data_IF_166768192954
#
_entry.id   IF_166768192954
#
_cell.length_a   1.000
_cell.length_b   1.000
_cell.length_c   1.000
_cell.angle_alpha   90.00
_cell.angle_beta   90.00
_cell.angle_gamma   90.00
#
_symmetry.space_group_name_H-M   'P 1'
#
loop_
_entity.id
_entity.type
_entity.pdbx_description
1 polymer ?
#
# COMPACT_ATOMS: atom_id res chain seq x y z
N UNK A 1 -2.56 -1.57 -24.89
CA UNK A 1 -4.09 -1.27 -23.93
C UNK A 1 -3.85 -0.09 -23.63
N UNK A 2 -5.03 0.88 -23.95
CA UNK A 2 -5.34 1.93 -23.04
C UNK A 2 -5.89 1.58 -21.60
N UNK A 3 -5.85 2.85 -21.32
CA UNK A 3 -6.24 2.73 -19.45
C UNK A 3 -7.32 2.13 -19.75
N UNK A 4 -8.61 3.08 -20.22
CA UNK A 4 -9.65 2.53 -20.14
C UNK A 4 -10.34 0.71 -20.33
N UNK A 5 -9.25 -0.04 -21.31
CA UNK A 5 -9.17 -1.32 -21.15
C UNK A 5 -8.76 -1.95 -19.95
N UNK A 6 -7.60 -1.35 -19.66
CA UNK A 6 -7.08 -1.44 -18.48
C UNK A 6 -7.79 -1.58 -17.32
N UNK A 7 -8.79 -0.65 -17.09
CA UNK A 7 -10.20 -0.68 -15.98
C UNK A 7 -11.27 -1.67 -16.44
N UNK A 8 -11.63 -1.90 -17.69
CA UNK A 8 -12.61 -2.78 -17.79
C UNK A 8 -12.00 -4.44 -17.16
N UNK A 9 -10.46 -4.81 -17.47
CA UNK A 9 -9.92 -5.68 -17.40
C UNK A 9 -10.10 -6.15 -15.74
N UNK A 10 -9.41 -4.95 -15.06
CA UNK A 10 -9.98 -5.08 -13.66
C UNK A 10 -11.04 -4.88 -12.83
N UNK A 11 -12.31 -4.89 -13.52
CA UNK A 11 -13.82 -5.25 -13.33
C UNK A 11 -14.30 -6.21 -13.59
N UNK A 12 -13.23 -6.87 -15.02
CA UNK A 12 -13.92 -8.05 -15.23
C UNK A 12 -13.12 -9.55 -14.09
N UNK A 13 -12.01 -9.16 -13.67
CA UNK A 13 -11.59 -9.71 -12.49
C UNK A 13 -12.26 -9.97 -11.08
N UNK A 14 -12.84 -8.35 -10.38
CA UNK A 14 -13.14 -8.33 -9.15
C UNK A 14 -14.34 -7.50 -8.76
N UNK A 15 -14.94 -7.98 -7.89
CA UNK A 15 -16.23 -7.78 -7.49
C UNK A 15 -15.84 -6.08 -7.16
N UNK A 16 -15.97 -5.61 -7.75
CA UNK A 16 -16.12 -3.84 -7.16
C UNK A 16 -17.54 -3.06 -6.91
N UNK A 17 -18.03 -2.52 -5.78
CA UNK A 17 -19.38 -2.35 -5.79
C UNK A 17 -19.34 -0.85 -6.30
N UNK A 18 -20.98 -0.36 -7.13
CA UNK A 18 -20.41 1.04 -7.78
C UNK A 18 -19.77 2.61 -6.46
N UNK A 19 -20.27 2.56 -5.37
CA UNK A 19 -19.47 3.56 -4.59
C UNK A 19 -18.20 3.74 -3.90
N UNK A 20 -17.56 1.91 -4.37
CA UNK A 20 -16.33 2.15 -4.05
C UNK A 20 -15.86 2.36 -5.74
N UNK A 21 -16.44 2.15 -6.61
CA UNK A 21 -15.61 2.30 -8.37
C UNK A 21 -16.08 3.64 -8.35
N UNK A 22 -16.81 4.55 -8.19
CA UNK A 22 -16.29 5.97 -8.15
C UNK A 22 -15.58 6.52 -7.29
N UNK A 23 -15.15 5.96 -5.92
CA UNK A 23 -13.66 6.54 -5.32
C UNK A 23 -12.90 6.59 -6.38
N UNK A 24 -12.47 5.00 -6.94
CA UNK A 24 -11.30 4.86 -7.60
C UNK A 24 -11.41 5.56 -8.70
N UNK A 25 -12.68 6.16 -9.22
CA UNK A 25 -11.97 6.67 -10.36
C UNK A 25 -11.84 8.27 -10.20
N UNK A 26 -12.82 8.86 -8.79
CA UNK A 26 -12.25 9.93 -8.23
C UNK A 26 -10.37 9.77 -8.01
N UNK A 27 -10.05 8.66 -7.49
CA UNK A 27 -8.52 8.73 -6.93
C UNK A 27 -7.88 8.74 -8.29
N UNK A 28 -8.07 8.23 -9.47
CA UNK A 28 -7.41 7.84 -10.65
C UNK A 28 -7.46 9.28 -11.71
N UNK A 29 -8.70 10.00 -11.47
CA UNK A 29 -9.13 11.40 -12.36
C UNK A 29 -7.72 12.27 -11.40
N UNK A 30 -7.73 12.13 -10.32
CA UNK A 30 -6.85 13.39 -9.63
C UNK A 30 -5.37 12.92 -10.08
N UNK A 31 -5.06 11.45 -9.36
CA UNK A 31 -3.80 11.12 -9.90
C UNK A 31 -3.08 11.58 -11.34
N UNK A 32 -3.80 11.31 -12.49
CA UNK A 32 -3.67 11.75 -13.80
C UNK A 32 -3.32 13.10 -14.11
N UNK A 33 -3.99 13.98 -13.40
CA UNK A 33 -3.61 15.86 -13.13
C UNK A 33 -2.68 16.00 -12.56
N UNK A 34 -2.11 14.98 -11.65
CA UNK A 34 -1.07 15.57 -10.80
C UNK A 34 0.30 14.62 -11.51
N UNK A 35 0.19 13.38 -11.87
CA UNK A 35 1.23 12.66 -12.79
C UNK A 35 1.58 13.99 -13.85
N UNK A 36 1.09 14.86 -14.27
CA UNK A 36 1.76 15.71 -15.70
C UNK A 36 2.65 16.56 -14.93
N UNK A 37 2.27 17.15 -13.66
CA UNK A 37 3.31 18.14 -12.61
C UNK A 37 4.39 17.57 -11.84
N UNK A 38 4.21 16.32 -11.74
CA UNK A 38 4.91 15.68 -10.07
C UNK A 38 5.13 14.13 -10.66
N UNK A 39 6.37 13.71 -10.51
CA UNK A 39 6.58 11.94 -10.94
C UNK A 39 5.95 11.42 -10.06
N UNK A 40 4.67 10.84 -9.84
CA UNK A 40 3.74 10.05 -9.02
C UNK A 40 4.16 8.55 -9.90
N UNK A 41 3.71 8.85 -10.71
CA UNK A 41 3.78 7.50 -11.56
C UNK A 41 4.54 7.98 -13.27
N UNK A 42 5.33 6.20 -13.66
CA UNK A 42 6.02 6.49 -14.58
C UNK A 42 5.01 6.42 -16.21
N UNK A 43 5.48 7.40 -17.06
CA UNK A 43 4.25 7.28 -18.20
C UNK A 43 4.53 6.11 -18.96
N UNK A 44 5.20 4.58 -18.66
CA UNK A 44 4.91 3.49 -19.29
C UNK A 44 4.20 2.68 -18.11
N UNK A 45 3.61 2.99 -17.13
CA UNK A 45 3.07 2.30 -15.94
C UNK A 45 1.69 3.02 -16.21
N UNK A 46 1.32 4.28 -16.62
CA UNK A 46 0.04 4.56 -16.84
C UNK A 46 -1.07 3.81 -17.08
N UNK A 47 -0.87 3.06 -18.67
CA UNK A 47 -1.86 2.24 -19.38
C UNK A 47 -2.47 1.07 -18.53
N UNK A 48 -1.15 0.36 -17.46
CA UNK A 48 -1.69 -0.23 -16.30
C UNK A 48 -1.41 -0.79 -15.43
N UNK A 49 -2.39 1.17 -15.14
CA UNK A 49 -2.40 1.26 -13.62
C UNK A 49 -3.72 0.95 -12.89
N UNK A 50 -4.59 0.26 -13.81
CA UNK A 50 -5.56 -0.37 -12.59
C UNK A 50 -5.40 -1.60 -12.77
N UNK A 51 -5.15 -2.77 -13.90
CA UNK A 51 -4.51 -4.08 -13.17
C UNK A 51 -2.86 -3.89 -12.52
N UNK A 52 -2.14 -3.38 -12.32
CA UNK A 52 -0.85 -3.09 -11.89
C UNK A 52 -1.07 -2.39 -10.79
N UNK A 53 -1.85 -1.29 -10.41
CA UNK A 53 -1.38 -0.54 -8.77
C UNK A 53 -2.64 -0.64 -8.64
N UNK A 54 -3.84 -0.55 -9.10
CA UNK A 54 -5.25 -0.96 -8.12
C UNK A 54 -5.48 -1.97 -7.75
N UNK A 55 -5.17 -3.09 -8.77
CA UNK A 55 -5.25 -4.50 -8.58
C UNK A 55 -4.22 -4.95 -7.84
N UNK A 56 -3.23 -4.40 -7.65
CA UNK A 56 -1.71 -5.24 -6.62
C UNK A 56 -1.95 -4.68 -4.98
N UNK A 57 -3.10 -3.32 -5.24
CA UNK A 57 -3.66 -2.83 -4.17
C UNK A 57 -4.45 -3.27 -3.60
N UNK A 58 -5.38 -4.17 -4.68
CA UNK A 58 -7.18 -4.80 -3.93
C UNK A 58 -6.67 -5.80 -3.36
N UNK A 59 -5.74 -6.91 -3.78
CA UNK A 59 -5.63 -7.95 -3.31
C UNK A 59 -5.19 -8.35 -2.06
N UNK A 60 -4.82 -7.32 -1.47
CA UNK A 60 -4.28 -6.71 0.14
C UNK A 60 -5.81 -6.74 0.66
N UNK A 61 -6.97 -6.80 0.31
CA UNK A 61 -8.68 -6.52 1.11
C UNK A 61 -8.86 -7.83 1.70
N UNK A 62 -8.07 -8.91 0.94
CA UNK A 62 -8.98 -10.01 1.17
C UNK A 62 -7.74 -11.41 2.65
N UNK A 63 -6.73 -9.65 3.20
CA UNK A 63 -6.22 -10.26 4.46
C UNK A 63 -6.32 -9.02 5.49
N UNK A 64 -7.22 -7.72 5.24
CA UNK A 64 -7.14 -6.33 5.69
C UNK A 64 -9.11 -6.94 6.01
N UNK A 65 -9.36 -6.78 7.23
CA UNK A 65 -10.75 -6.40 7.87
C UNK A 65 -11.74 -5.72 7.44
N UNK A 66 -12.90 -5.44 7.25
CA UNK A 66 -13.77 -4.35 7.06
C UNK A 66 -13.37 -2.84 7.55
N UNK A 67 -13.29 -2.90 9.19
CA UNK A 67 -12.81 -2.22 9.91
C UNK A 67 -11.40 -1.98 10.47
N UNK A 68 -10.56 -1.24 10.17
CA UNK A 68 -8.82 -1.30 10.53
C UNK A 68 -8.42 -0.20 10.52
N UNK A 69 -7.57 0.00 11.28
CA UNK A 69 -6.41 0.96 11.53
C UNK A 69 -5.86 0.42 10.59
N UNK A 70 -5.08 1.13 9.30
CA UNK A 70 -3.76 0.85 8.65
C UNK A 70 -3.00 2.12 8.60
N UNK A 71 -1.62 1.82 8.35
CA UNK A 71 -0.65 2.58 8.27
C UNK A 71 -0.01 2.33 6.96
N UNK A 72 0.13 2.99 6.02
CA UNK A 72 0.93 2.62 4.99
C UNK A 72 2.06 3.76 4.74
N UNK A 73 3.27 2.77 5.00
CA UNK A 73 4.39 3.43 4.93
C UNK A 73 5.19 3.50 3.55
N UNK A 74 5.41 4.95 3.14
CA UNK A 74 6.02 5.58 1.76
C UNK A 74 5.12 5.05 0.82
N UNK A 75 4.33 5.72 1.20
CA UNK A 75 2.56 5.89 0.18
C UNK A 75 3.23 6.42 -0.98
N UNK A 76 3.70 7.24 -1.22
CA UNK A 76 4.23 7.96 -2.84
C UNK A 76 2.66 8.43 -3.34
N UNK A 77 2.34 7.30 -4.71
CA UNK A 77 1.23 7.78 -5.42
C UNK A 77 0.24 7.10 -4.80
N UNK A 78 0.10 7.13 -3.37
CA UNK A 78 -1.04 6.67 -2.75
C UNK A 78 -1.35 4.97 -2.86
N UNK A 79 -0.45 3.95 -3.48
CA UNK A 79 -0.60 2.70 -3.52
C UNK A 79 0.25 1.83 -2.48
N UNK A 80 -0.45 1.19 -1.54
CA UNK A 80 -1.78 0.83 -1.40
C UNK A 80 -2.71 1.24 -0.96
N UNK A 81 -2.63 2.57 0.13
CA UNK A 81 -3.47 3.21 0.86
C UNK A 81 -4.63 3.70 0.28
N UNK A 82 -4.47 4.55 -0.73
CA UNK A 82 -5.85 5.11 -1.28
C UNK A 82 -6.82 4.24 -1.62
N UNK A 83 -5.81 2.76 -1.81
CA UNK A 83 -7.15 1.91 -2.53
C UNK A 83 -8.00 1.23 -1.26
N UNK A 84 -6.96 1.01 -0.42
CA UNK A 84 -7.55 0.27 0.85
C UNK A 84 -8.85 1.90 1.73
N UNK A 85 -8.42 2.54 1.61
CA UNK A 85 -9.42 3.77 1.91
C UNK A 85 -10.92 3.75 1.28
N UNK A 86 -10.42 3.60 -0.15
CA UNK A 86 -11.74 3.38 -0.92
C UNK A 86 -12.79 2.11 -0.87
N UNK A 87 -12.17 1.37 -0.81
CA UNK A 87 -12.78 -0.45 -0.38
C UNK A 87 -13.02 -0.65 0.78
N UNK A 88 -12.57 0.30 1.87
CA UNK A 88 -13.04 -0.12 3.21
C UNK A 88 -13.12 1.37 3.73
N UNK A 89 -14.44 1.69 3.69
CA UNK A 89 -14.70 3.22 4.31
C UNK A 89 -14.88 3.18 6.32
N UNK A 90 -14.86 1.72 6.22
CA UNK A 90 -14.90 1.64 7.92
C UNK A 90 -13.43 1.83 8.32
N UNK A 91 -12.27 1.22 7.41
CA UNK A 91 -11.24 1.42 7.80
C UNK A 91 -10.57 2.73 8.18
N UNK A 92 -9.73 3.29 9.30
CA UNK A 92 -9.07 4.33 9.02
C UNK A 92 -7.57 4.49 8.46
N UNK A 93 -7.30 4.98 7.24
CA UNK A 93 -5.49 5.04 6.96
C UNK A 93 -4.79 6.20 7.20
N UNK A 94 -3.77 5.36 7.52
CA UNK A 94 -2.70 6.78 7.38
C UNK A 94 -1.77 6.29 6.64
N UNK A 95 -1.75 7.26 6.02
CA UNK A 95 -0.08 7.22 4.97
C UNK A 95 0.89 8.23 5.09
N UNK A 96 1.78 7.77 5.50
CA UNK A 96 2.99 8.43 5.52
C UNK A 96 3.87 8.53 4.31
N UNK A 97 4.34 10.08 4.02
CA UNK A 97 5.05 10.03 3.48
C UNK A 97 5.94 11.82 3.39
N UNK A 98 6.84 11.37 2.52
CA UNK A 98 8.01 12.54 3.42
C UNK A 98 8.29 14.06 2.09
N UNK A 99 7.80 13.33 0.93
CA UNK A 99 8.02 14.57 -0.16
C UNK A 99 6.55 15.40 -0.47
N UNK A 100 6.85 16.67 0.21
CA UNK A 100 6.05 17.55 0.46
C UNK A 100 4.82 17.68 -0.78
N UNK A 101 5.20 17.29 -2.08
CA UNK A 101 4.50 17.23 -3.13
C UNK A 101 3.62 15.92 -3.12
N UNK A 102 3.86 15.24 -3.43
CA UNK A 102 3.14 13.91 -3.04
C UNK A 102 2.16 13.41 -2.09
N UNK A 103 2.47 14.55 -0.59
CA UNK A 103 1.28 14.68 0.47
C UNK A 103 0.37 15.39 0.00
N UNK A 104 0.30 16.49 -1.13
CA UNK A 104 -0.28 17.60 -1.11
C UNK A 104 -1.26 16.78 -2.37
N UNK A 105 -0.90 15.62 -3.55
CA UNK A 105 -1.40 14.92 -3.87
C UNK A 105 -2.47 14.05 -2.95
N UNK A 106 -1.41 12.87 -2.14
CA UNK A 106 -2.64 12.40 -1.22
C UNK A 106 -3.87 13.09 -1.11
N UNK A 107 -3.43 14.26 -0.03
CA UNK A 107 -4.70 14.86 0.48
C UNK A 107 -5.70 15.51 -0.72
N UNK A 108 -5.31 15.86 -1.76
CA UNK A 108 -6.17 16.11 -2.71
C UNK A 108 -7.43 14.76 -3.00
N UNK A 109 -6.39 13.73 -3.41
CA UNK A 109 -7.26 12.78 -3.57
C UNK A 109 -8.73 12.14 -2.32
N UNK A 110 -7.82 12.32 -1.17
CA UNK A 110 -8.22 11.92 -0.14
C UNK A 110 -9.63 12.54 0.09
N UNK A 111 -9.52 14.05 -0.11
CA UNK A 111 -11.01 15.07 -0.12
C UNK A 111 -11.40 15.02 -1.60
N UNK A 112 -10.88 14.90 -2.79
CA UNK A 112 -11.84 14.38 -3.99
C UNK A 112 -12.66 12.68 -4.16
N UNK A 113 -12.03 11.72 -3.06
CA UNK A 113 -12.89 10.73 -3.43
C UNK A 113 -13.95 10.42 -1.62
N UNK A 114 -13.93 11.76 -0.76
CA UNK A 114 -14.19 11.33 0.24
C UNK A 114 -13.71 10.34 1.42
N UNK A 115 -13.05 9.72 1.37
CA UNK A 115 -11.84 8.74 2.18
C UNK A 115 -11.95 9.25 3.89
N UNK A 116 -12.00 8.03 4.02
CA UNK A 116 -12.00 8.10 5.74
C UNK A 116 -9.74 7.63 6.08
N UNK A 117 -8.93 9.22 6.03
CA UNK A 117 -7.75 8.56 5.23
C UNK A 117 -6.85 10.10 6.18
N UNK A 118 -5.85 9.74 6.77
CA UNK A 118 -4.71 11.08 6.75
C UNK A 118 -3.69 10.78 6.35
N UNK A 119 -2.83 11.64 6.01
CA UNK A 119 -1.55 12.09 5.14
C UNK A 119 -0.88 12.40 6.61
N UNK A 120 0.27 11.80 7.21
CA UNK A 120 1.59 12.50 7.32
C UNK A 120 2.08 12.90 6.63
N UNK A 121 2.68 13.52 6.86
CA UNK A 121 4.37 14.65 6.16
C UNK A 121 5.04 14.29 6.64
N UNK A 122 5.80 13.78 6.51
CA UNK A 122 7.87 13.60 7.91
C UNK A 122 8.21 12.11 7.55
N UNK A 123 9.54 12.26 7.87
CA UNK A 123 10.11 10.84 7.96
C UNK A 123 9.68 9.88 9.21
N UNK A 124 9.38 8.83 8.69
CA UNK A 124 8.49 7.55 9.75
C UNK A 124 9.46 7.61 11.04
N UNK A 125 10.75 7.57 11.03
CA UNK A 125 10.95 7.83 12.32
C UNK A 125 10.79 8.76 13.08
N UNK A 126 10.20 9.50 13.07
CA UNK A 126 10.56 11.34 13.44
C UNK A 126 8.80 11.02 13.56
N UNK A 127 7.63 10.27 13.55
CA UNK A 127 6.39 9.67 13.50
C UNK A 127 5.72 9.91 14.84
N UNK A 128 4.86 10.35 15.20
CA UNK A 128 4.13 10.34 16.82
C UNK A 128 3.56 8.64 16.62
N UNK A 129 2.80 8.27 18.30
CA UNK A 129 2.82 7.16 18.53
C UNK A 129 1.35 6.91 17.35
N UNK A 130 1.15 6.51 16.24
CA UNK A 130 0.24 6.24 15.91
C UNK A 130 -0.47 4.92 16.18
N UNK A 131 -1.82 4.44 16.47
CA UNK A 131 -2.30 3.04 16.58
C UNK A 131 -2.13 2.66 15.10
N UNK A 132 -1.86 1.41 14.85
CA UNK A 132 -2.08 0.83 13.59
C UNK A 132 -2.83 -1.25 14.32
N UNK A 133 -3.18 -1.54 13.12
CA UNK A 133 -3.69 -2.93 13.51
C UNK A 133 -3.17 -3.76 12.19
N UNK A 134 -2.60 -2.87 11.17
CA UNK A 134 -2.03 -3.46 10.34
C UNK A 134 -1.38 -2.35 9.59
N UNK A 135 -0.19 -2.77 8.79
CA UNK A 135 1.04 -1.92 8.28
C UNK A 135 1.24 -2.36 7.03
N UNK A 136 1.43 -1.32 6.16
CA UNK A 136 1.48 -1.57 4.93
C UNK A 136 2.56 -1.20 3.77
N UNK A 137 3.18 -1.64 3.05
CA UNK A 137 4.10 -0.26 2.41
C UNK A 137 4.75 -1.32 1.09
N UNK A 138 4.64 -0.70 -0.14
CA UNK A 138 4.97 -1.34 -1.79
C UNK A 138 5.73 -0.39 -2.42
N UNK A 139 6.78 -0.86 -2.91
CA UNK A 139 8.16 -0.48 -3.55
C UNK A 139 8.93 0.53 -2.21
N UNK A 140 8.95 0.41 -1.55
CA UNK A 140 9.27 1.47 -0.72
C UNK A 140 10.63 0.99 0.26
N UNK A 141 11.08 -0.31 0.74
CA UNK A 141 12.08 -0.88 0.86
C UNK A 141 12.57 -2.71 0.79
N UNK A 142 13.93 -2.45 0.73
CA UNK A 142 13.97 -4.13 0.85
C UNK A 142 13.89 -4.46 2.26
N UNK A 143 13.32 -6.06 2.52
CA UNK A 143 12.69 -6.28 3.63
C UNK A 143 13.31 -6.26 5.06
N UNK A 144 14.64 -6.07 4.97
CA UNK A 144 15.18 -6.05 6.13
C UNK A 144 15.38 -4.58 6.77
N UNK A 145 15.27 -3.41 5.48
CA UNK A 145 14.55 -2.04 6.06
C UNK A 145 13.30 -1.97 6.36
N UNK A 146 12.50 -2.14 5.59
CA UNK A 146 10.97 -2.27 6.33
C UNK A 146 10.70 -2.45 7.34
N UNK A 147 11.38 -3.80 7.88
CA UNK A 147 11.30 -4.17 9.12
C UNK A 147 11.64 -3.09 10.02
N UNK A 148 12.69 -2.57 9.67
CA UNK A 148 13.26 -1.38 10.47
C UNK A 148 11.81 -0.44 10.47
N UNK A 149 11.48 -0.09 10.19
CA UNK A 149 10.53 1.14 9.96
C UNK A 149 9.53 0.90 10.60
N UNK A 150 8.65 -0.28 10.14
CA UNK A 150 7.92 -0.90 10.12
C UNK A 150 7.51 -1.62 11.68
N UNK A 151 8.72 -1.81 12.43
CA UNK A 151 8.83 -2.51 13.94
C UNK A 151 8.19 -1.72 15.21
N UNK A 152 7.94 -0.80 15.14
CA UNK A 152 7.16 0.02 16.07
C UNK A 152 6.01 -0.08 16.42
N UNK A 153 5.08 -0.61 15.33
CA UNK A 153 3.87 -1.24 14.94
C UNK A 153 3.77 -2.76 15.27
N UNK A 154 4.90 -3.49 14.52
CA UNK A 154 4.83 -4.88 14.55
C UNK A 154 4.87 -5.54 16.08
N UNK A 155 6.15 -5.06 16.32
CA UNK A 155 5.97 -5.09 17.73
C UNK A 155 5.07 -4.77 18.55
N UNK A 156 4.08 -4.09 18.42
CA UNK A 156 2.91 -4.26 19.32
C UNK A 156 1.64 -4.71 18.69
N UNK A 157 1.85 -6.03 18.09
CA UNK A 157 0.90 -7.01 17.59
C UNK A 157 0.19 -6.43 16.17
N UNK A 158 0.66 -5.41 15.61
CA UNK A 158 0.25 -4.93 14.12
C UNK A 158 0.57 -6.06 13.13
N UNK A 159 -0.24 -6.68 12.42
CA UNK A 159 0.42 -7.12 11.14
C UNK A 159 0.82 -6.78 10.26
N UNK A 160 2.02 -7.14 9.43
CA UNK A 160 2.16 -6.28 8.33
C UNK A 160 1.89 -7.37 6.89
N UNK A 161 1.51 -6.10 5.90
CA UNK A 161 0.82 -6.82 4.86
C UNK A 161 1.80 -6.24 3.56
N UNK A 162 2.74 -6.98 3.32
CA UNK A 162 4.07 -6.72 2.51
C UNK A 162 3.65 -7.09 0.39
N UNK A 163 3.42 -6.80 -0.11
CA UNK A 163 3.36 -6.70 -1.75
C UNK A 163 5.29 -6.79 -2.20
N UNK A 164 5.70 -7.71 -2.28
CA UNK A 164 6.85 -8.06 -2.55
C UNK A 164 7.15 -8.37 -4.06
N UNK A 165 8.15 -8.23 -5.10
CA UNK A 165 8.60 -8.78 -6.23
C UNK A 165 9.30 -10.00 -6.22
N UNK A 166 9.59 -10.07 -7.50
CA UNK A 166 10.52 -11.28 -7.56
C UNK A 166 12.00 -11.69 -6.31
N UNK A 167 12.23 -10.89 -6.34
CA UNK A 167 13.15 -11.14 -5.27
C UNK A 167 13.26 -11.32 -3.46
N UNK A 168 11.50 -11.53 -3.69
CA UNK A 168 11.38 -11.97 -1.96
C UNK A 168 11.78 -12.73 -1.14
N UNK A 169 12.72 -13.86 -1.70
CA UNK A 169 12.95 -15.01 -1.13
C UNK A 169 14.52 -14.13 -0.54
N UNK A 170 14.99 -13.63 -1.70
CA UNK A 170 16.63 -13.04 -0.94
C UNK A 170 16.55 -12.16 -0.16
N UNK A 171 15.34 -10.92 -0.40
CA UNK A 171 15.22 -10.41 0.40
C UNK A 171 14.57 -10.69 2.33
N UNK A 172 13.65 -11.69 1.86
CA UNK A 172 13.39 -12.38 3.20
C UNK A 172 14.71 -13.41 4.19
N UNK A 173 15.42 -13.96 3.45
CA UNK A 173 16.75 -14.35 3.79
C UNK A 173 17.60 -13.48 4.51
N UNK A 174 17.79 -12.31 4.16
CA UNK A 174 18.47 -11.01 4.54
C UNK A 174 18.05 -10.58 6.06
N UNK A 175 16.45 -10.51 6.27
CA UNK A 175 15.25 -10.07 7.00
C UNK A 175 15.82 -11.02 8.27
N UNK A 176 15.61 -12.45 7.98
CA UNK A 176 15.74 -13.56 8.90
C UNK A 176 17.42 -13.23 9.55
N UNK A 177 18.60 -13.01 9.29
CA UNK A 177 19.93 -12.91 9.62
C UNK A 177 19.10 -11.43 11.18
N UNK A 178 18.84 -10.90 11.02
CA UNK A 178 18.71 -9.51 12.18
C UNK A 178 17.19 -9.57 12.96
N UNK A 179 16.48 -10.21 11.84
CA UNK A 179 14.74 -10.77 12.84
C UNK A 179 14.36 -11.75 12.97
N UNK A 180 13.72 -12.53 14.01
CA UNK A 180 12.71 -13.61 13.87
C UNK A 180 11.41 -12.71 13.82
N UNK A 181 10.73 -13.33 13.32
CA UNK A 181 8.96 -12.91 12.71
C UNK A 181 8.71 -14.41 12.29
N UNK A 182 7.24 -14.51 12.40
CA UNK A 182 6.12 -15.22 11.59
C UNK A 182 5.94 -14.81 10.17
N UNK A 183 5.84 -15.56 9.29
CA UNK A 183 5.90 -15.39 8.15
C UNK A 183 4.69 -16.04 7.21
N UNK A 184 3.93 -15.49 6.31
CA UNK A 184 3.14 -16.23 4.82
C UNK A 184 3.69 -15.60 4.02
N UNK A 185 3.74 -16.74 3.01
CA UNK A 185 4.05 -15.88 1.89
C UNK A 185 3.02 -16.37 0.41
N UNK A 186 1.95 -15.54 0.21
CA UNK A 186 1.00 -16.02 -0.91
C UNK A 186 1.18 -15.22 -1.86
N UNK A 187 1.04 -16.39 -2.97
CA UNK A 187 1.09 -16.12 -4.07
C UNK A 187 0.36 -14.27 -4.79
N UNK A 188 1.00 -13.81 -4.98
CA UNK A 188 0.61 -12.35 -5.76
C UNK A 188 -0.59 -13.07 -6.90
N UNK A 189 -1.62 -12.15 -6.94
CA UNK A 189 -2.68 -12.35 -8.37
C UNK A 189 -2.32 -11.24 -9.44
N UNK A 190 -1.09 -11.24 -9.45
CA UNK A 190 -0.33 -9.76 -10.87
C UNK A 190 0.47 -10.50 -11.44
N UNK A 191 0.71 -11.79 -11.41
CA UNK A 191 1.72 -12.52 -11.96
C UNK A 191 3.20 -12.41 -11.91
N UNK A 192 3.96 -13.09 -12.57
CA UNK A 192 5.49 -13.39 -12.24
C UNK A 192 5.20 -14.02 -10.79
N UNK A 193 6.38 -14.27 -10.16
CA UNK A 193 6.97 -14.81 -9.11
C UNK A 193 6.75 -13.76 -7.69
N UNK A 194 6.06 -12.84 -7.56
CA UNK A 194 5.71 -12.20 -6.95
C UNK A 194 5.07 -12.72 -5.58
N UNK A 195 5.18 -12.18 -4.23
CA UNK A 195 4.35 -12.51 -3.44
C UNK A 195 3.58 -11.47 -2.35
N UNK A 196 2.34 -11.23 -2.06
CA UNK A 196 2.06 -10.64 -0.43
C UNK A 196 2.43 -11.56 0.75
N UNK A 197 3.51 -11.17 1.68
CA UNK A 197 3.93 -11.43 2.59
C UNK A 197 3.27 -10.82 3.86
N UNK A 198 2.56 -11.84 4.47
CA UNK A 198 1.75 -11.83 5.76
C UNK A 198 2.63 -11.82 7.25
N UNK A 199 3.22 -10.78 7.76
CA UNK A 199 4.11 -10.51 8.79
C UNK A 199 3.99 -10.30 10.18
N UNK A 200 4.02 -10.96 11.16
CA UNK A 200 3.46 -11.55 12.75
C UNK A 200 4.66 -11.52 13.33
N UNK A 201 4.57 -11.25 15.12
CA UNK A 201 5.46 -11.29 16.19
C UNK A 201 6.77 -10.89 15.80
N UNK A 202 7.46 -10.16 15.02
CA UNK A 202 8.71 -9.39 14.87
C UNK A 202 9.19 -9.21 16.36
N UNK A 203 10.59 -9.34 16.29
CA UNK A 203 11.17 -9.28 17.35
C UNK A 203 13.06 -9.48 16.68
N UNK A 204 13.77 -8.48 17.55
CA UNK A 204 15.11 -8.56 16.78
C UNK A 204 15.69 -9.64 17.39
N UNK A 205 16.84 -10.15 16.61
CA UNK A 205 17.63 -11.26 16.98
C UNK A 205 18.35 -10.81 18.06
N UNK A 206 19.05 -10.05 18.61
CA UNK A 206 19.70 -9.44 19.75
C UNK A 206 19.27 -8.48 20.30
N UNK A 207 17.61 -8.59 20.88
CA UNK A 207 17.18 -7.59 21.90
C UNK A 207 17.08 -8.59 22.85
#
# INVERSE_FOLDING_TARGET
MSAQEDRAAFLAANDVSRETLDRLDRIISELDVWRQKSNLIGPKEWPQIWTRHVGDSWQLLDHIPEAARIVDLGSGAGFPGLILAAARPKAHVTMMESVGKKCAFLRAAIEAAGLNAAVYQGRIEAAPPIKADFVTARAFAPMPQLLEYASPWLRKGATGVFPKGERWKEELTEALQKWNFAYEAIPSRSGGSGVILIVREVLRRHD
#
